data_IF_853424164378
#
_entry.id   IF_853424164378
#
_cell.length_a   1.000
_cell.length_b   1.000
_cell.length_c   1.000
_cell.angle_alpha   90.00
_cell.angle_beta   90.00
_cell.angle_gamma   90.00
#
_symmetry.space_group_name_H-M   'P 1'
#
loop_
_entity.id
_entity.type
_entity.pdbx_description
1 polymer ?
#
# COMPACT_ATOMS: atom_id res chain seq x y z
N UNK A 1 -18.93 -10.46 -23.22
CA UNK A 1 -17.85 -10.67 -22.04
C UNK A 1 -17.26 -9.49 -21.41
N UNK A 2 -17.88 -9.09 -20.36
CA UNK A 2 -17.34 -7.98 -19.53
C UNK A 2 -15.89 -7.42 -19.54
N UNK A 3 -14.63 -6.81 -19.67
CA UNK A 3 -13.34 -6.55 -19.66
C UNK A 3 -12.92 -6.38 -18.22
N UNK A 4 -13.09 -7.83 -17.54
CA UNK A 4 -12.25 -7.51 -16.42
C UNK A 4 -10.95 -6.80 -16.12
N UNK A 5 -9.99 -6.90 -17.24
CA UNK A 5 -9.04 -6.28 -16.94
C UNK A 5 -8.37 -4.77 -16.99
N UNK A 6 -9.04 -3.91 -17.89
CA UNK A 6 -9.47 -2.55 -17.87
C UNK A 6 -9.91 -2.53 -16.10
N UNK A 7 -11.09 -2.78 -16.13
CA UNK A 7 -11.84 -2.56 -14.76
C UNK A 7 -11.24 -2.47 -13.52
N UNK A 8 -10.05 -3.69 -13.46
CA UNK A 8 -9.09 -4.12 -12.74
C UNK A 8 -8.03 -2.42 -12.54
N UNK A 9 -7.40 -2.13 -13.64
CA UNK A 9 -6.61 -1.26 -13.67
C UNK A 9 -7.43 -0.11 -13.10
N UNK A 10 -8.46 0.34 -13.62
CA UNK A 10 -8.92 1.68 -13.35
C UNK A 10 -9.31 1.64 -11.49
N UNK A 11 -9.66 0.47 -11.26
CA UNK A 11 -10.16 0.62 -9.45
C UNK A 11 -8.85 0.50 -8.62
N UNK A 12 -7.58 -0.11 -9.11
CA UNK A 12 -5.75 -0.16 -9.30
C UNK A 12 -5.70 1.00 -8.52
N UNK A 13 -5.88 2.30 -9.86
CA UNK A 13 -5.11 3.65 -9.78
C UNK A 13 -6.63 4.54 -8.51
N UNK A 14 -7.46 4.45 -8.60
CA UNK A 14 -8.38 4.63 -6.94
C UNK A 14 -8.07 4.13 -6.10
N UNK A 15 -7.84 2.85 -5.92
CA UNK A 15 -7.25 2.60 -4.86
C UNK A 15 -5.99 3.16 -4.45
N UNK A 16 -4.71 3.81 -5.21
CA UNK A 16 -3.60 3.87 -4.92
C UNK A 16 -3.81 5.35 -4.47
N UNK A 17 -4.62 6.02 -5.41
CA UNK A 17 -5.23 7.52 -5.30
C UNK A 17 -5.73 7.59 -3.87
N UNK A 18 -6.55 6.57 -3.27
CA UNK A 18 -7.24 6.88 -1.96
C UNK A 18 -5.55 6.77 -0.98
N UNK A 19 -4.99 5.78 -1.50
CA UNK A 19 -4.23 4.94 -0.30
C UNK A 19 -3.30 6.74 -0.26
N UNK A 20 -2.96 7.54 -1.72
CA UNK A 20 -2.06 8.76 -1.66
C UNK A 20 -2.64 9.84 -0.86
N UNK A 21 -4.27 9.99 -0.46
CA UNK A 21 -4.45 10.73 -0.15
C UNK A 21 -4.84 10.59 1.73
N UNK A 22 -4.95 8.78 1.92
CA UNK A 22 -4.63 8.96 3.36
C UNK A 22 -2.99 9.55 3.91
N UNK A 23 -2.49 9.08 3.19
CA UNK A 23 -1.02 9.59 3.87
C UNK A 23 -0.47 11.35 3.58
N UNK A 24 -1.29 11.69 2.45
CA UNK A 24 -1.35 12.69 2.48
C UNK A 24 -1.64 13.75 4.02
N UNK A 25 -2.88 12.95 3.99
CA UNK A 25 -3.93 13.91 5.58
C UNK A 25 -2.63 14.15 6.55
N UNK A 26 -2.11 12.40 6.81
CA UNK A 26 -1.21 12.57 8.09
C UNK A 26 -0.01 13.56 8.23
N UNK A 27 0.30 14.01 7.16
CA UNK A 27 1.53 15.20 6.46
C UNK A 27 0.85 16.94 6.56
N UNK A 28 -0.55 16.08 6.28
CA UNK A 28 -1.24 18.04 6.21
C UNK A 28 -1.66 18.35 7.65
N UNK A 29 -1.70 16.97 8.25
CA UNK A 29 -2.22 17.43 9.56
C UNK A 29 -0.46 17.49 10.42
N UNK A 30 0.56 17.47 9.73
CA UNK A 30 1.91 17.11 10.38
C UNK A 30 2.32 18.74 10.45
N UNK A 31 1.80 19.44 9.18
CA UNK A 31 2.13 20.94 8.88
C UNK A 31 1.01 21.46 9.91
N UNK A 32 -0.06 21.36 9.64
CA UNK A 32 -1.30 21.89 10.34
C UNK A 32 -0.86 21.98 12.01
N UNK A 33 -0.20 21.04 12.67
CA UNK A 33 0.22 20.59 14.17
C UNK A 33 0.84 22.17 14.62
N UNK A 34 0.62 22.71 15.98
CA UNK A 34 0.86 24.03 16.91
C UNK A 34 2.42 23.23 17.09
N UNK A 35 3.39 24.26 16.79
CA UNK A 35 5.37 23.63 17.30
C UNK A 35 4.76 24.39 18.61
N UNK A 36 5.63 23.91 19.51
CA UNK A 36 5.77 24.69 20.85
C UNK A 36 7.02 24.39 21.35
N UNK A 37 7.93 25.32 20.92
CA UNK A 37 9.45 25.84 21.33
C UNK A 37 9.72 25.74 22.61
N UNK A 38 8.95 25.96 23.87
CA UNK A 38 8.82 26.09 25.02
C UNK A 38 8.01 25.56 25.80
N UNK A 39 8.11 24.13 27.10
CA UNK A 39 7.05 23.24 27.29
C UNK A 39 6.72 24.27 27.91
N UNK A 40 6.59 25.26 28.52
CA UNK A 40 6.00 26.34 29.20
C UNK A 40 4.71 27.02 28.65
N UNK A 41 4.97 27.21 27.28
CA UNK A 41 3.58 27.95 26.28
C UNK A 41 2.45 26.74 26.64
N UNK A 42 2.75 25.37 26.52
CA UNK A 42 1.79 24.58 26.97
C UNK A 42 0.88 24.69 27.85
N UNK A 43 0.98 24.68 29.27
CA UNK A 43 0.36 25.40 30.02
C UNK A 43 -0.47 26.21 29.61
N UNK A 44 -0.36 27.57 29.07
CA UNK A 44 -1.25 28.72 29.00
C UNK A 44 -2.11 28.47 27.41
N UNK A 45 -1.59 27.48 26.45
CA UNK A 45 -2.69 27.01 25.48
C UNK A 45 -3.51 26.00 25.99
N UNK A 46 -3.09 25.02 26.97
CA UNK A 46 -4.38 24.00 27.71
C UNK A 46 -5.29 25.17 28.44
N UNK A 47 -5.00 26.29 29.12
CA UNK A 47 -5.65 27.08 29.91
C UNK A 47 -6.53 27.72 29.05
N UNK A 48 -6.39 28.36 28.11
CA UNK A 48 -6.67 29.20 26.72
C UNK A 48 -8.06 27.87 26.25
N UNK A 49 -7.96 26.87 25.72
CA UNK A 49 -8.42 26.02 25.06
C UNK A 49 -9.33 24.98 25.83
N UNK A 50 -9.98 24.69 26.08
CA UNK A 50 -10.64 23.31 27.12
C UNK A 50 -10.35 22.69 26.33
N UNK A 51 -10.22 22.11 25.50
CA UNK A 51 -9.83 21.10 24.57
C UNK A 51 -8.86 20.49 24.31
N UNK A 52 -8.50 18.66 24.18
CA UNK A 52 -7.63 17.96 23.78
C UNK A 52 -7.09 18.94 22.50
N UNK A 53 -5.72 19.25 22.40
CA UNK A 53 -4.75 19.98 21.17
C UNK A 53 -3.67 18.64 20.76
N UNK A 54 -3.81 18.92 19.50
CA UNK A 54 -2.61 17.92 19.23
C UNK A 54 -1.22 19.11 18.86
N UNK A 55 -0.18 18.95 19.49
CA UNK A 55 0.80 19.58 19.26
C UNK A 55 2.22 18.73 18.87
N UNK A 56 2.91 19.54 18.49
CA UNK A 56 4.32 19.00 18.25
C UNK A 56 5.30 19.67 19.10
N UNK A 57 5.96 18.97 20.62
CA UNK A 57 7.03 19.32 21.43
C UNK A 57 8.37 18.88 21.06
N UNK A 58 9.26 19.14 21.30
CA UNK A 58 10.55 18.53 21.99
C UNK A 58 11.44 19.20 22.59
N UNK A 59 12.07 17.92 23.58
CA UNK A 59 12.60 17.65 24.52
C UNK A 59 13.72 17.16 24.86
N UNK A 60 14.33 16.78 26.05
CA UNK A 60 15.16 15.15 26.29
C UNK A 60 14.61 15.01 27.24
N UNK A 61 14.74 13.80 26.97
CA UNK A 61 14.65 12.34 27.30
C UNK A 61 14.85 12.68 29.26
N UNK A 62 13.75 12.37 29.82
CA UNK A 62 14.19 12.35 31.16
C UNK A 62 13.43 11.51 32.16
N UNK A 63 13.93 10.88 33.30
CA UNK A 63 13.07 10.07 33.78
C UNK A 63 13.56 9.64 35.04
N UNK A 64 12.89 9.66 36.72
CA UNK A 64 13.35 9.14 37.73
C UNK A 64 13.70 7.93 38.04
N UNK A 65 13.18 7.23 36.91
CA UNK A 65 14.36 5.34 36.72
C UNK A 65 14.91 5.26 35.68
N UNK A 66 15.85 4.72 35.95
CA UNK A 66 16.78 3.82 34.80
C UNK A 66 17.06 2.67 34.63
N UNK A 67 17.11 2.19 33.43
CA UNK A 67 17.10 0.85 32.87
C UNK A 67 18.58 1.15 32.27
N UNK A 68 19.34 0.07 32.81
CA UNK A 68 20.57 -0.17 32.40
C UNK A 68 20.77 -1.67 31.65
N UNK A 69 21.73 -0.89 30.51
CA UNK A 69 21.56 -1.84 29.28
C UNK A 69 22.73 -2.39 28.78
N UNK A 70 22.40 -4.29 29.50
CA UNK A 70 23.53 -4.98 29.68
C UNK A 70 24.50 -5.26 28.14
N UNK A 71 23.98 -4.97 27.08
CA UNK A 71 25.61 -4.97 26.75
C UNK A 71 26.30 -3.99 26.02
N UNK A 72 25.15 -2.26 26.22
CA UNK A 72 25.96 -1.21 26.02
C UNK A 72 26.63 -0.30 27.10
N UNK A 73 26.22 -0.97 28.51
CA UNK A 73 25.96 -0.09 30.10
C UNK A 73 25.40 1.27 29.70
N UNK A 74 24.48 1.65 28.87
CA UNK A 74 24.04 2.92 28.80
C UNK A 74 22.75 2.96 29.86
N UNK A 75 22.23 3.92 30.39
CA UNK A 75 21.12 4.64 31.17
C UNK A 75 20.13 4.79 29.89
N UNK A 76 18.87 4.20 29.67
CA UNK A 76 18.10 4.41 29.12
C UNK A 76 16.70 4.11 29.54
N UNK A 77 15.78 4.76 28.89
CA UNK A 77 14.25 4.71 29.40
C UNK A 77 13.23 3.38 28.51
N UNK A 78 13.42 3.23 27.02
CA UNK A 78 13.01 2.53 26.74
C UNK A 78 14.22 1.84 26.18
N UNK A 79 14.03 0.12 26.29
CA UNK A 79 15.09 -1.00 26.18
C UNK A 79 14.10 -2.05 25.41
N UNK A 80 14.88 -2.09 24.23
CA UNK A 80 14.29 -3.49 23.97
C UNK A 80 15.52 -4.41 23.18
N UNK A 81 15.45 -5.37 23.25
CA UNK A 81 16.15 -6.76 23.32
C UNK A 81 15.77 -7.81 22.44
N UNK A 82 16.35 -7.99 21.18
CA UNK A 82 16.60 -8.29 20.50
C UNK A 82 17.85 -10.39 20.76
N UNK A 83 16.76 -11.52 20.40
CA UNK A 83 18.07 -12.25 19.76
C UNK A 83 17.79 -13.10 18.84
N UNK A 84 18.66 -12.96 17.71
CA UNK A 84 18.34 -13.52 16.38
C UNK A 84 19.16 -14.65 16.59
N UNK A 85 18.91 -15.82 16.25
CA UNK A 85 19.44 -17.07 15.92
C UNK A 85 19.84 -17.18 14.12
N UNK A 86 21.30 -17.44 14.10
CA UNK A 86 21.60 -17.40 12.71
C UNK A 86 22.42 -18.89 12.95
N UNK A 87 21.48 -19.30 11.47
CA UNK A 87 21.33 -20.58 11.04
C UNK A 87 22.29 -21.28 9.71
N UNK A 88 22.30 -21.77 9.13
CA UNK A 88 22.51 -22.43 7.53
C UNK A 88 21.75 -23.30 7.25
N UNK A 89 20.62 -23.27 6.50
CA UNK A 89 19.57 -24.13 5.89
C UNK A 89 20.27 -25.19 4.61
N UNK A 90 20.51 -26.17 4.66
CA UNK A 90 20.32 -27.01 3.60
C UNK A 90 19.62 -26.91 2.70
N UNK A 91 19.80 -26.56 1.52
CA UNK A 91 18.75 -26.68 0.63
C UNK A 91 19.62 -28.01 -0.18
N UNK A 92 18.12 -28.78 -1.03
CA UNK A 92 17.98 -29.82 -1.82
C UNK A 92 19.20 -30.12 -2.62
N UNK A 93 19.56 -29.07 -3.71
CA UNK A 93 20.53 -28.91 -4.20
C UNK A 93 22.53 -28.83 -3.94
N UNK A 94 22.21 -29.38 -2.50
CA UNK A 94 23.68 -29.33 -1.76
C UNK A 94 24.08 -27.95 -1.16
N UNK A 95 23.45 -26.88 -1.47
CA UNK A 95 24.09 -25.68 -0.92
C UNK A 95 23.40 -25.56 0.61
N UNK A 96 24.31 -24.76 0.81
CA UNK A 96 23.66 -23.95 2.42
C UNK A 96 23.53 -22.70 1.78
N UNK A 97 22.61 -22.07 2.93
CA UNK A 97 21.46 -20.74 2.78
C UNK A 97 22.01 -20.30 4.13
N UNK A 98 22.18 -18.90 4.62
CA UNK A 98 22.24 -18.45 5.82
C UNK A 98 20.99 -17.70 5.73
N UNK A 99 20.48 -18.14 7.02
CA UNK A 99 18.91 -17.87 7.52
C UNK A 99 18.97 -17.20 8.76
N UNK A 100 18.20 -16.92 9.20
CA UNK A 100 18.18 -16.22 10.89
C UNK A 100 16.29 -16.07 11.59
N UNK A 101 16.35 -16.22 12.38
CA UNK A 101 15.42 -16.74 13.26
C UNK A 101 15.24 -15.33 14.53
N UNK A 102 14.15 -15.25 14.49
CA UNK A 102 14.01 -14.28 15.65
C UNK A 102 13.90 -15.20 17.39
N UNK A 103 14.56 -15.23 17.97
CA UNK A 103 14.50 -16.29 18.89
C UNK A 103 13.79 -15.62 20.05
N UNK A 104 14.36 -14.59 20.76
CA UNK A 104 13.30 -13.86 21.91
C UNK A 104 13.39 -12.29 21.66
N UNK A 105 12.51 -11.52 22.08
CA UNK A 105 12.09 -10.10 21.78
C UNK A 105 11.79 -9.92 22.85
N UNK A 106 12.09 -8.89 23.90
CA UNK A 106 11.91 -8.33 24.91
C UNK A 106 11.91 -6.52 24.79
N UNK A 107 11.10 -6.00 24.65
CA UNK A 107 10.20 -4.68 25.53
C UNK A 107 10.01 -4.33 26.51
N UNK A 108 11.05 -3.45 27.55
CA UNK A 108 10.92 -2.76 28.65
C UNK A 108 10.72 -1.08 28.10
N UNK A 109 9.74 -0.61 29.60
CA UNK A 109 9.44 1.43 28.97
C UNK A 109 9.05 1.41 30.53
N UNK A 110 9.91 2.66 30.83
CA UNK A 110 9.82 2.74 32.47
C UNK A 110 9.27 3.79 32.11
N UNK A 111 8.11 4.74 33.18
CA UNK A 111 7.57 6.01 32.97
C UNK A 111 8.69 7.49 33.22
N UNK A 112 8.84 7.98 32.06
CA UNK A 112 9.61 9.42 31.73
C UNK A 112 8.82 10.42 30.60
N UNK A 113 9.49 11.62 31.28
CA UNK A 113 9.01 12.73 30.53
C UNK A 113 9.88 13.33 29.91
N UNK A 114 9.81 14.45 29.23
CA UNK A 114 10.01 15.28 27.77
C UNK A 114 10.40 16.65 29.17
N UNK A 115 11.71 16.78 29.66
CA UNK A 115 12.30 18.17 30.05
C UNK A 115 13.25 18.95 29.12
N UNK A 116 11.82 20.60 29.38
CA UNK A 116 12.95 21.47 28.86
C UNK A 116 13.00 22.31 29.75
N UNK A 117 14.13 23.07 29.83
CA UNK A 117 14.77 24.20 30.53
C UNK A 117 13.87 24.59 31.74
N UNK A 118 12.54 24.83 30.99
CA UNK A 118 11.52 25.57 31.17
C UNK A 118 10.51 24.73 31.89
N UNK A 119 9.93 23.39 32.03
CA UNK A 119 9.03 22.55 32.55
C UNK A 119 9.26 21.25 31.82
N UNK A 120 8.16 20.15 32.74
CA UNK A 120 8.17 18.49 32.19
C UNK A 120 7.06 18.64 31.52
N UNK A 121 6.85 17.40 30.87
CA UNK A 121 5.77 16.60 30.37
C UNK A 121 5.87 15.36 30.21
N UNK A 122 5.37 14.56 30.71
CA UNK A 122 5.02 13.17 30.56
C UNK A 122 4.28 12.71 29.11
N UNK A 123 5.10 11.69 28.80
CA UNK A 123 4.78 11.12 27.40
C UNK A 123 4.61 9.75 27.33
N UNK A 124 3.42 9.25 26.86
CA UNK A 124 2.60 8.15 27.40
C UNK A 124 2.47 7.60 26.16
N UNK A 125 2.70 6.20 26.02
CA UNK A 125 2.75 5.03 24.64
C UNK A 125 3.51 5.23 23.94
N UNK A 126 4.28 5.73 24.08
CA UNK A 126 5.79 5.76 23.35
C UNK A 126 6.29 4.89 22.34
N UNK A 127 5.91 3.40 22.57
CA UNK A 127 6.09 2.05 21.91
C UNK A 127 5.05 2.13 20.97
N UNK A 128 3.57 3.16 20.69
CA UNK A 128 2.33 2.93 19.99
C UNK A 128 2.65 3.83 19.12
N UNK A 129 3.75 4.45 19.21
CA UNK A 129 4.07 5.79 18.00
C UNK A 129 4.54 5.06 16.58
N UNK A 130 4.21 6.11 15.21
CA UNK A 130 4.35 5.48 13.97
C UNK A 130 6.09 5.80 13.65
N UNK A 131 6.42 5.40 13.25
CA UNK A 131 7.81 5.22 12.76
C UNK A 131 8.64 5.48 14.09
N UNK A 132 8.53 5.15 15.14
CA UNK A 132 9.41 4.90 16.28
C UNK A 132 10.32 4.34 16.30
N UNK A 133 11.55 4.94 16.53
CA UNK A 133 13.03 4.03 15.98
C UNK A 133 13.59 4.54 17.45
N UNK A 134 14.38 3.16 18.12
CA UNK A 134 15.10 4.04 18.97
C UNK A 134 16.58 4.33 18.73
N UNK A 135 17.03 5.29 19.34
CA UNK A 135 18.25 6.15 18.46
C UNK A 135 19.71 5.07 18.41
N UNK A 136 19.82 4.42 19.59
CA UNK A 136 21.19 3.67 20.11
C UNK A 136 20.67 2.24 19.73
N UNK A 137 21.41 1.68 18.88
CA UNK A 137 21.57 -0.21 18.64
C UNK A 137 23.23 0.05 19.27
N UNK A 138 22.84 -1.27 19.92
CA UNK A 138 24.36 -2.19 20.02
C UNK A 138 23.96 -3.41 19.68
N UNK A 139 25.11 -4.30 19.04
CA UNK A 139 24.93 -5.74 18.11
C UNK A 139 26.28 -6.10 18.46
N UNK A 140 26.23 -7.42 19.05
CA UNK A 140 26.84 -8.46 19.51
C UNK A 140 26.69 -9.98 19.12
N UNK A 141 27.41 -10.10 18.29
CA UNK A 141 27.25 -11.54 17.73
C UNK A 141 28.16 -12.65 18.92
N UNK A 142 27.40 -13.43 19.04
CA UNK A 142 27.97 -14.57 20.01
C UNK A 142 28.02 -16.20 19.26
N UNK A 143 29.58 -16.28 18.56
CA UNK A 143 29.54 -17.60 17.72
C UNK A 143 28.45 -18.56 18.40
N UNK A 144 28.34 -19.72 17.86
CA UNK A 144 27.60 -21.01 18.31
C UNK A 144 29.14 -21.92 18.47
N UNK A 145 29.93 -22.66 19.23
CA UNK A 145 31.16 -23.14 19.60
C UNK A 145 30.70 -24.76 19.34
N UNK A 146 31.53 -25.00 18.35
CA UNK A 146 31.06 -26.69 17.35
C UNK A 146 31.41 -27.58 18.43
N UNK A 147 31.86 -27.47 19.77
CA UNK A 147 32.23 -28.21 20.65
C UNK A 147 31.64 -29.36 21.15
N UNK A 148 30.30 -28.56 21.44
CA UNK A 148 29.23 -29.07 22.00
C UNK A 148 28.47 -30.29 21.51
N UNK A 149 28.59 -31.62 21.89
CA UNK A 149 27.85 -32.86 21.42
C UNK A 149 26.35 -32.82 21.21
N UNK A 150 25.67 -32.03 21.81
CA UNK A 150 24.16 -31.72 21.38
C UNK A 150 23.66 -31.14 20.47
N UNK A 151 24.89 -30.76 19.37
CA UNK A 151 24.54 -30.07 17.81
C UNK A 151 24.41 -30.66 16.82
N UNK A 152 24.68 -32.09 16.72
CA UNK A 152 24.99 -33.23 15.62
C UNK A 152 23.28 -33.45 15.22
N UNK A 153 22.17 -33.55 15.99
CA UNK A 153 20.98 -33.54 15.77
C UNK A 153 20.32 -32.79 14.60
N UNK A 154 20.84 -31.34 14.90
CA UNK A 154 20.63 -30.19 13.60
C UNK A 154 21.29 -30.55 12.32
N UNK A 155 22.45 -30.93 12.46
CA UNK A 155 23.15 -31.21 10.95
C UNK A 155 22.21 -32.13 10.32
N UNK A 156 22.12 -33.45 10.71
CA UNK A 156 20.76 -34.08 10.21
C UNK A 156 19.77 -33.56 9.91
N UNK A 157 18.96 -32.96 10.33
CA UNK A 157 17.97 -32.29 10.03
C UNK A 157 18.18 -30.83 9.08
N UNK A 158 19.00 -31.04 8.52
CA UNK A 158 19.97 -30.06 7.57
C UNK A 158 19.99 -28.62 7.99
N UNK A 159 20.16 -28.12 9.37
CA UNK A 159 20.13 -27.11 10.13
C UNK A 159 21.26 -27.02 10.64
N UNK A 160 22.52 -26.24 10.59
CA UNK A 160 23.62 -25.68 11.30
C UNK A 160 23.80 -24.51 11.54
N UNK A 161 23.73 -24.22 13.12
CA UNK A 161 23.92 -23.30 14.16
C UNK A 161 25.34 -22.32 13.81
N UNK A 162 24.95 -21.42 13.49
CA UNK A 162 25.72 -20.31 13.37
C UNK A 162 26.26 -19.68 14.41
N UNK A 163 25.33 -18.98 15.40
CA UNK A 163 25.54 -18.31 16.87
C UNK A 163 24.53 -17.36 16.62
N UNK A 164 24.37 -16.56 18.52
CA UNK A 164 23.43 -15.81 18.54
C UNK A 164 23.53 -14.21 18.21
N UNK A 165 22.77 -13.59 17.63
CA UNK A 165 22.89 -12.33 17.31
C UNK A 165 22.26 -11.70 18.34
N UNK A 166 23.05 -11.03 19.40
CA UNK A 166 21.62 -9.90 20.38
C UNK A 166 22.43 -8.70 20.09
N UNK A 167 20.87 -8.18 19.35
CA UNK A 167 20.84 -6.60 19.54
C UNK A 167 19.85 -6.24 20.48
N UNK A 168 20.45 -4.74 21.24
CA UNK A 168 19.79 -3.92 21.75
C UNK A 168 20.04 -2.49 21.42
N UNK A 169 18.52 -2.27 21.74
CA UNK A 169 18.08 -1.09 21.08
C UNK A 169 17.56 -0.15 21.95
N UNK A 170 17.81 1.27 22.30
CA UNK A 170 17.96 1.82 23.93
C UNK A 170 17.06 3.75 23.36
N UNK A 171 16.61 3.97 24.25
CA UNK A 171 16.67 5.20 24.28
C UNK A 171 17.10 6.05 25.33
N UNK A 172 18.47 6.62 25.20
CA UNK A 172 19.00 7.01 26.77
C UNK A 172 18.74 8.27 27.03
N UNK A 173 18.80 8.56 27.96
CA UNK A 173 18.55 9.94 28.93
C UNK A 173 19.06 11.01 28.59
N UNK A 174 18.54 12.11 28.02
CA UNK A 174 19.29 13.48 27.58
C UNK A 174 18.99 13.35 26.19
N UNK A 175 18.75 12.25 25.24
CA UNK A 175 18.78 12.47 24.25
C UNK A 175 17.43 13.49 23.99
N UNK A 176 17.84 14.32 22.90
CA UNK A 176 16.46 15.24 21.98
C UNK A 176 15.43 14.37 21.08
N UNK A 177 14.25 14.60 21.42
CA UNK A 177 13.65 13.60 20.53
C UNK A 177 12.41 14.61 20.55
N UNK A 178 11.61 14.90 19.22
CA UNK A 178 10.15 15.63 18.76
C UNK A 178 9.16 14.18 19.31
N UNK A 179 8.08 15.05 19.90
CA UNK A 179 6.55 14.32 20.03
C UNK A 179 5.51 15.07 19.73
N UNK A 180 4.68 14.14 19.14
CA UNK A 180 3.58 14.79 18.44
C UNK A 180 2.41 14.46 18.67
N UNK A 181 1.65 14.63 19.56
CA UNK A 181 0.20 13.68 20.01
C UNK A 181 -0.51 15.16 21.12
N UNK A 182 -1.68 14.47 21.35
CA UNK A 182 -2.63 15.18 21.94
C UNK A 182 -2.21 15.29 23.25
N UNK A 183 -2.09 16.42 24.11
CA UNK A 183 -1.66 17.02 25.02
C UNK A 183 -3.31 17.04 25.77
N UNK A 184 -3.01 16.57 27.03
CA UNK A 184 -3.68 16.31 28.11
C UNK A 184 -3.39 16.74 29.67
N UNK A 185 -4.12 17.44 30.60
CA UNK A 185 -3.83 17.44 32.02
C UNK A 185 -4.34 16.63 32.46
N UNK A 186 -3.80 16.05 33.49
CA UNK A 186 -4.17 14.84 33.93
C UNK A 186 -4.95 14.99 35.30
N UNK A 187 -5.35 14.44 36.52
CA UNK A 187 -6.45 15.11 37.95
C UNK A 187 -5.93 16.00 38.53
N UNK A 188 -4.29 15.35 38.55
CA UNK A 188 -3.35 16.05 39.26
C UNK A 188 -2.41 17.49 38.87
N UNK A 189 -2.88 17.87 37.86
CA UNK A 189 -2.71 18.90 37.18
C UNK A 189 -1.63 18.65 36.35
N UNK A 190 -0.83 17.50 36.35
CA UNK A 190 0.39 17.43 35.31
C UNK A 190 0.10 17.35 33.46
N UNK A 191 0.51 17.68 33.29
CA UNK A 191 0.87 17.64 31.37
C UNK A 191 1.08 16.87 31.12
N UNK A 192 0.50 15.93 30.04
CA UNK A 192 1.01 14.10 29.41
C UNK A 192 0.73 14.93 27.65
N UNK A 193 1.31 13.87 27.34
CA UNK A 193 1.38 13.61 25.98
C UNK A 193 0.79 12.74 25.60
N UNK A 194 -0.27 12.32 24.75
CA UNK A 194 -0.60 10.10 24.57
C UNK A 194 -1.20 10.60 23.06
N UNK A 195 -0.98 8.95 22.93
CA UNK A 195 -1.79 8.92 21.56
C UNK A 195 -3.13 9.67 21.00
N UNK A 196 -3.19 10.68 20.65
CA UNK A 196 -4.66 11.00 20.06
C UNK A 196 -5.73 10.04 19.37
N UNK A 197 -7.42 10.25 20.16
CA UNK A 197 -8.46 9.56 19.21
C UNK A 197 -8.52 9.41 17.80
N UNK A 198 -7.94 10.53 17.56
CA UNK A 198 -7.95 10.71 15.69
C UNK A 198 -7.18 11.38 15.24
N UNK A 199 -5.57 10.63 14.55
CA UNK A 199 -4.78 11.32 14.20
C UNK A 199 -2.99 10.59 14.21
N UNK A 200 -2.19 10.71 13.70
CA UNK A 200 -0.80 10.20 13.90
C UNK A 200 0.05 10.51 15.51
N UNK A 201 0.33 9.51 15.70
CA UNK A 201 1.30 9.80 16.76
C UNK A 201 2.61 9.44 16.91
N UNK A 202 3.45 10.55 17.08
CA UNK A 202 5.15 10.03 16.64
C UNK A 202 5.97 10.58 17.60
N UNK A 203 7.15 9.71 17.63
CA UNK A 203 7.94 10.24 18.75
C UNK A 203 9.14 9.50 18.12
N UNK A 204 10.14 10.67 17.32
CA UNK A 204 11.29 10.66 17.00
C UNK A 204 12.29 11.57 17.20
N UNK A 205 13.68 10.85 17.17
CA UNK A 205 14.96 11.75 17.64
C UNK A 205 14.78 13.01 15.97
N UNK A 206 14.48 12.95 15.12
CA UNK A 206 14.03 13.73 13.59
C UNK A 206 13.47 14.70 14.19
N UNK A 207 13.41 16.15 13.38
CA UNK A 207 12.76 17.18 13.41
C UNK A 207 11.45 17.38 12.66
N UNK A 208 10.04 17.68 13.29
CA UNK A 208 9.01 18.09 12.32
C UNK A 208 9.01 18.09 10.97
N UNK A 209 10.04 18.71 10.84
CA UNK A 209 10.37 19.35 9.35
C UNK A 209 11.22 18.22 8.48
N UNK A 210 11.77 17.12 9.22
CA UNK A 210 12.55 15.82 8.83
C UNK A 210 11.43 14.69 8.38
N UNK A 211 10.67 15.05 9.41
CA UNK A 211 9.33 13.47 9.59
C UNK A 211 8.50 14.43 8.33
N UNK A 212 7.77 15.78 7.92
CA UNK A 212 7.63 15.90 7.24
C UNK A 212 7.74 15.80 5.77
N UNK A 213 9.26 15.79 5.42
CA UNK A 213 10.29 15.57 4.16
C UNK A 213 9.74 14.14 4.05
N UNK A 214 10.15 13.15 4.90
CA UNK A 214 10.35 11.26 5.05
C UNK A 214 8.90 11.07 4.44
N UNK A 215 7.65 11.76 5.09
CA UNK A 215 6.57 10.67 4.90
C UNK A 215 6.12 11.98 3.47
N UNK A 216 6.40 12.63 3.11
CA UNK A 216 5.72 13.44 2.12
C UNK A 216 6.46 13.56 0.60
N UNK A 217 8.19 13.26 0.62
CA UNK A 217 9.04 13.96 -0.23
C UNK A 217 8.90 12.80 -1.53
N UNK A 218 9.73 11.62 -1.35
CA UNK A 218 8.87 10.71 -2.54
C UNK A 218 7.86 10.06 -2.59
N UNK A 219 7.31 9.80 -2.25
CA UNK A 219 5.82 9.09 -1.72
C UNK A 219 4.59 9.94 -2.86
N UNK A 220 4.30 11.57 -2.65
CA UNK A 220 3.44 11.63 -2.72
C UNK A 220 3.58 11.83 -4.40
N UNK A 221 5.05 12.19 -4.78
CA UNK A 221 5.43 12.15 -6.28
C UNK A 221 5.36 10.82 -7.01
N UNK A 222 5.83 9.58 -6.19
CA UNK A 222 5.35 8.69 -7.03
C UNK A 222 4.00 7.77 -7.08
N UNK A 223 3.32 8.24 -5.88
CA UNK A 223 1.62 7.87 -6.31
C UNK A 223 1.08 8.76 -6.74
N UNK A 224 1.11 10.08 -7.14
CA UNK A 224 0.82 11.09 -8.51
C UNK A 224 0.54 10.46 -9.76
N UNK A 225 2.32 10.16 -9.85
CA UNK A 225 2.75 9.73 -11.25
C UNK A 225 2.27 8.29 -11.75
N UNK A 226 2.28 7.18 -10.76
CA UNK A 226 1.33 5.96 -10.66
C UNK A 226 -0.16 6.23 -10.79
N UNK A 227 -0.63 7.03 -10.27
CA UNK A 227 -1.93 7.11 -10.67
C UNK A 227 -2.26 8.10 -11.76
N UNK A 228 -1.51 8.69 -12.32
CA UNK A 228 -2.06 8.98 -13.58
C UNK A 228 -1.42 7.84 -14.83
N UNK A 229 -0.55 6.95 -15.01
CA UNK A 229 -0.11 6.29 -15.20
C UNK A 229 -1.23 5.14 -15.52
N UNK A 230 -1.83 4.82 -14.46
CA UNK A 230 -2.77 3.51 -14.27
C UNK A 230 -4.08 4.46 -14.95
N UNK A 231 -4.27 5.43 -15.34
CA UNK A 231 -6.04 5.79 -15.43
C UNK A 231 -5.12 5.55 -17.21
N UNK A 232 -4.37 6.39 -18.07
CA UNK A 232 -3.89 6.55 -19.04
C UNK A 232 -3.84 4.95 -19.62
N UNK A 233 -3.18 3.98 -19.32
CA UNK A 233 -3.48 1.88 -19.52
C UNK A 233 -4.78 1.52 -18.81
N UNK A 234 -5.11 2.54 -18.21
CA UNK A 234 -7.10 1.99 -18.25
C UNK A 234 -8.01 2.65 -19.52
N UNK A 235 -7.43 3.50 -19.27
CA UNK A 235 -8.00 4.04 -20.46
C UNK A 235 -7.92 3.50 -22.15
N UNK A 236 -6.86 3.69 -22.40
CA UNK A 236 -6.14 2.51 -23.79
C UNK A 236 -6.92 1.10 -24.05
N UNK A 237 -6.83 0.39 -22.89
CA UNK A 237 -7.71 -1.10 -22.81
C UNK A 237 -9.04 -1.02 -23.05
N UNK A 238 -9.65 0.72 -22.45
CA UNK A 238 -10.83 0.23 -22.77
C UNK A 238 -11.29 0.56 -23.99
N UNK A 239 -10.69 1.28 -24.68
CA UNK A 239 -10.87 2.35 -26.11
C UNK A 239 -10.28 1.32 -27.05
N UNK A 240 -9.28 0.44 -26.95
CA UNK A 240 -9.06 -0.71 -27.74
C UNK A 240 -10.36 -2.13 -27.80
N UNK A 241 -10.90 -2.04 -26.78
CA UNK A 241 -12.20 -2.81 -26.93
C UNK A 241 -13.64 -2.60 -27.56
N UNK A 242 -13.35 -1.54 -27.24
CA UNK A 242 -14.49 -0.26 -28.45
C UNK A 242 -14.58 -0.46 -29.29
N UNK A 243 -13.43 0.62 -29.65
CA UNK A 243 -13.14 0.50 -31.02
C UNK A 243 -13.31 -1.21 -31.93
N UNK A 244 -12.43 -2.25 -31.57
CA UNK A 244 -12.73 -3.37 -31.92
C UNK A 244 -14.20 -3.98 -32.12
N UNK A 245 -14.92 -3.51 -31.32
CA UNK A 245 -16.90 -3.65 -31.12
C UNK A 245 -17.15 -2.66 -32.34
N UNK A 246 -17.04 -1.34 -32.09
CA UNK A 246 -17.59 -0.62 -33.24
C UNK A 246 -17.36 -1.14 -34.78
N UNK A 247 -15.76 -1.37 -34.56
CA UNK A 247 -15.64 -1.71 -36.06
C UNK A 247 -16.17 -3.16 -36.47
N UNK A 248 -16.36 -4.03 -35.82
CA UNK A 248 -16.76 -5.61 -35.93
C UNK A 248 -19.01 -5.25 -36.62
N UNK A 249 -18.99 -3.94 -35.87
CA UNK A 249 -20.24 -3.54 -35.76
C UNK A 249 -20.93 -2.68 -37.23
N UNK A 250 -19.95 -1.91 -37.46
CA UNK A 250 -19.70 -1.43 -38.76
C UNK A 250 -19.98 -2.02 -39.66
N UNK A 251 -18.72 -3.24 -39.65
CA UNK A 251 -18.83 -4.16 -41.03
C UNK A 251 -20.16 -5.28 -40.77
N UNK A 252 -20.81 -5.27 -39.90
CA UNK A 252 -22.20 -5.54 -40.20
C UNK A 252 -23.25 -5.02 -41.06
N UNK A 253 -23.35 -3.58 -40.13
CA UNK A 253 -24.41 -2.91 -40.90
C UNK A 253 -23.59 -2.54 -42.41
N UNK A 254 -22.49 -2.45 -42.89
CA UNK A 254 -22.23 -2.36 -44.34
C UNK A 254 -22.54 -3.47 -45.24
N UNK A 255 -22.39 -4.97 -44.82
CA UNK A 255 -22.52 -5.64 -45.31
C UNK A 255 -24.34 -5.74 -45.48
N UNK A 256 -25.10 -6.04 -44.23
CA UNK A 256 -26.46 -6.14 -44.11
C UNK A 256 -27.25 -4.72 -45.75
N UNK A 257 -26.59 -3.51 -45.47
CA UNK A 257 -26.58 -2.41 -46.60
C UNK A 257 -26.79 -3.05 -47.86
N UNK A 258 -25.99 -3.41 -48.02
CA UNK A 258 -25.33 -4.04 -49.37
C UNK A 258 -26.42 -5.15 -49.83
N UNK A 259 -26.71 -6.37 -48.90
CA UNK A 259 -27.91 -7.33 -49.01
C UNK A 259 -29.06 -6.62 -49.30
N UNK A 260 -29.55 -5.56 -48.51
CA UNK A 260 -30.92 -4.83 -48.90
C UNK A 260 -30.50 -4.05 -49.48
N UNK A 261 -29.48 -3.09 -50.52
CA UNK A 261 -29.59 -2.38 -51.99
C UNK A 261 -29.52 -3.64 -52.97
N UNK A 262 -29.22 -4.61 -52.54
CA UNK A 262 -29.56 -5.87 -53.91
C UNK A 262 -30.48 -6.01 -53.98
N UNK A 263 -31.15 -6.93 -52.89
CA UNK A 263 -32.84 -6.90 -52.80
C UNK A 263 -33.64 -6.04 -53.63
N UNK A 264 -33.77 -4.88 -52.91
CA UNK A 264 -34.53 -3.57 -54.05
C UNK A 264 -33.89 -3.29 -54.78
N UNK A 265 -32.94 -3.62 -56.04
CA UNK A 265 -33.28 -3.82 -57.32
C UNK A 265 -33.75 -5.22 -57.74
N UNK A 266 -33.98 -5.98 -57.27
CA UNK A 266 -34.36 -7.12 -57.48
C UNK A 266 -35.87 -6.79 -57.56
N UNK A 267 -36.44 -5.93 -56.19
CA UNK A 267 -38.25 -5.75 -56.25
C UNK A 267 -38.26 -5.02 -57.58
N UNK A 268 -37.40 -4.12 -58.15
CA UNK A 268 -37.26 -2.92 -59.26
C UNK A 268 -37.63 -3.82 -60.40
N UNK A 269 -36.43 -4.81 -61.12
CA UNK A 269 -36.96 -5.43 -62.07
C UNK A 269 -38.06 -6.65 -62.12
N UNK A 270 -38.09 -6.85 -61.03
CA UNK A 270 -39.38 -7.78 -60.61
C UNK A 270 -40.55 -7.15 -61.06
N UNK A 271 -40.89 -6.15 -60.53
CA UNK A 271 -41.87 -4.77 -61.28
C UNK A 271 -41.73 -4.60 -62.76
N UNK A 272 -40.77 -4.40 -63.16
CA UNK A 272 -40.59 -4.26 -64.83
C UNK A 272 -40.86 -5.37 -65.35
N UNK A 273 -40.56 -6.52 -64.85
CA UNK A 273 -41.00 -7.92 -65.65
C UNK A 273 -42.54 -8.34 -65.41
N UNK A 274 -43.44 -8.09 -64.87
CA UNK A 274 -44.63 -8.42 -64.82
C UNK A 274 -45.50 -7.65 -65.60
N UNK A 275 -45.40 -6.97 -66.62
CA UNK A 275 -46.56 -5.99 -67.24
C UNK A 275 -46.10 -7.27 -68.55
N UNK A 276 -46.76 -8.62 -68.64
CA UNK A 276 -47.59 -9.15 -69.21
C UNK A 276 -47.80 -10.51 -68.89
N UNK A 277 -48.94 -10.66 -68.78
CA UNK A 277 -50.09 -11.89 -69.05
C UNK A 277 -50.16 -12.66 -67.61
N UNK A 278 -51.25 -12.65 -67.10
CA UNK A 278 -52.04 -13.20 -66.14
C UNK A 278 -51.87 -14.71 -65.86
N UNK A 279 -52.98 -15.18 -64.73
CA UNK A 279 -53.61 -16.39 -64.02
C UNK A 279 -53.22 -17.78 -63.70
N UNK A 280 -53.26 -17.21 -62.16
CA UNK A 280 -53.36 -18.56 -61.28
C UNK A 280 -52.23 -19.53 -61.20
N UNK A 281 -52.15 -20.10 -60.13
CA UNK A 281 -52.13 -20.39 -59.15
C UNK A 281 -51.22 -20.73 -57.96
N UNK A 282 -51.68 -20.80 -56.70
CA UNK A 282 -50.91 -21.79 -55.61
C UNK A 282 -49.87 -21.13 -54.88
N UNK A 283 -49.85 -20.69 -54.06
CA UNK A 283 -48.35 -20.55 -52.62
C UNK A 283 -47.46 -21.23 -52.46
N UNK A 284 -46.31 -20.79 -52.36
CA UNK A 284 -45.50 -21.32 -51.35
C UNK A 284 -44.19 -20.59 -51.11
N UNK A 285 -44.35 -19.58 -50.26
CA UNK A 285 -42.95 -18.59 -50.00
C UNK A 285 -41.87 -19.30 -49.58
N UNK A 286 -41.26 -19.46 -50.85
CA UNK A 286 -39.51 -20.20 -50.81
C UNK A 286 -38.67 -18.89 -50.71
N UNK A 287 -37.76 -18.74 -49.74
CA UNK A 287 -36.49 -18.13 -49.48
C UNK A 287 -35.39 -18.48 -50.81
N UNK A 288 -35.03 -17.56 -51.65
CA UNK A 288 -33.91 -18.44 -52.83
C UNK A 288 -32.95 -18.43 -52.32
N UNK A 289 -32.55 -19.50 -52.62
CA UNK A 289 -31.16 -20.65 -52.49
C UNK A 289 -29.94 -19.23 -53.90
N UNK A 290 -29.22 -18.59 -52.93
CA UNK A 290 -28.23 -17.86 -53.44
C UNK A 290 -26.73 -18.18 -52.45
N UNK A 291 -25.90 -18.06 -53.40
CA UNK A 291 -24.71 -18.38 -52.59
C UNK A 291 -23.84 -17.13 -51.58
N UNK A 292 -23.98 -17.66 -50.46
CA UNK A 292 -23.57 -16.90 -49.54
C UNK A 292 -22.44 -15.96 -49.42
N UNK A 293 -21.57 -15.85 -50.43
CA UNK A 293 -20.40 -15.79 -50.29
C UNK A 293 -20.13 -14.79 -51.44
N UNK A 294 -20.90 -14.94 -52.66
CA UNK A 294 -20.99 -13.67 -53.71
C UNK A 294 -22.17 -13.00 -53.86
N UNK A 295 -23.22 -13.82 -53.27
CA UNK A 295 -24.49 -12.78 -53.76
C UNK A 295 -24.91 -13.00 -54.84
N UNK A 296 -24.55 -12.90 -55.83
CA UNK A 296 -24.69 -12.94 -57.58
C UNK A 296 -25.69 -14.25 -58.47
N UNK A 297 -24.68 -15.04 -57.60
CA UNK A 297 -25.38 -16.51 -58.80
C UNK A 297 -25.71 -17.21 -57.55
N UNK A 298 -27.23 -18.31 -58.25
CA UNK A 298 -27.66 -19.48 -57.53
C UNK A 298 -26.64 -20.46 -56.80
N UNK A 299 -27.35 -21.42 -55.72
CA UNK A 299 -26.34 -22.13 -54.96
C UNK A 299 -26.63 -23.60 -56.09
N UNK A 300 -25.51 -24.01 -56.63
CA UNK A 300 -25.40 -25.06 -57.46
C UNK A 300 -24.84 -26.20 -56.35
N UNK A 301 -25.37 -27.43 -55.96
CA UNK A 301 -24.96 -28.45 -55.17
C UNK A 301 -25.16 -29.11 -55.92
N UNK A 302 -24.37 -29.88 -57.17
CA UNK A 302 -24.39 -31.38 -57.21
C UNK A 302 -24.31 -32.40 -56.43
N UNK A 303 -24.76 -33.17 -56.21
CA UNK A 303 -24.58 -34.26 -55.34
C UNK A 303 -23.78 -35.49 -56.04
N UNK A 304 -22.40 -35.51 -55.93
CA UNK A 304 -21.24 -36.23 -56.03
C UNK A 304 -22.21 -38.35 -55.82
N UNK A 305 -22.36 -39.12 -56.67
CA UNK A 305 -22.88 -40.09 -56.40
C UNK A 305 -22.13 -41.28 -55.16
#
# INVERSE_FOLDING_TARGET
>A
MIPWDGIGCYFSGIALYCLGITICKDAEILKSVTRVNQLKELEQLLDTQNSALVVAISGKVASESTIECELSGLKGVIVEEAVEQHFLKHKHNDSWIKDSALTSFTSKEIPWYLEDSTDRVDVVGAQSAKDFVLPVKHEVFKPSNPRLISKALHYIRGLKELGFNRTERTLPIGTTVTVVGEVTKDDAGAIRIQQPRTGPFYVSPKTIDQLIIANNGNLLRWFKHASIGLAIVGSCLIANRTIQYILLRWRQCKLLKRVLDAAAKKSKQGIEGEIDDNFLAGGQGDLPDLCVICLDEKYNAAFLP
#
